data_IF_569331026103
#
_entry.id   IF_569331026103
#
_cell.length_a   1.000
_cell.length_b   1.000
_cell.length_c   1.000
_cell.angle_alpha   90.00
_cell.angle_beta   90.00
_cell.angle_gamma   90.00
#
_symmetry.space_group_name_H-M   'P 1'
#
loop_
_entity.id
_entity.type
_entity.pdbx_description
1 polymer ?
#
# COMPACT_ATOMS: atom_id res chain seq x y z
N UNK A 1 57.06 33.79 15.68
CA UNK A 1 56.96 32.78 15.65
C UNK A 1 55.60 32.77 16.02
N UNK A 2 55.40 31.82 14.60
CA UNK A 2 53.33 31.59 14.42
C UNK A 2 53.52 30.22 15.13
N UNK A 3 52.49 29.94 16.31
CA UNK A 3 52.15 28.73 17.11
C UNK A 3 50.76 28.22 15.74
N UNK A 4 51.25 26.85 15.48
CA UNK A 4 50.37 25.90 14.87
C UNK A 4 49.30 25.41 15.83
N UNK A 5 47.35 25.51 15.31
CA UNK A 5 46.88 25.00 16.25
C UNK A 5 46.69 23.37 16.03
N UNK A 6 46.36 22.73 17.20
CA UNK A 6 46.64 21.37 17.26
C UNK A 6 45.03 20.92 16.27
N UNK A 7 45.61 19.67 15.38
CA UNK A 7 44.70 19.05 14.37
C UNK A 7 43.98 17.88 15.39
N UNK A 8 42.54 18.20 14.87
CA UNK A 8 41.40 17.44 15.64
C UNK A 8 41.81 15.97 15.42
N UNK A 9 41.84 15.36 16.35
CA UNK A 9 41.88 13.63 16.47
C UNK A 9 41.05 12.86 15.75
N UNK A 10 41.78 12.61 14.05
CA UNK A 10 41.23 11.18 13.58
C UNK A 10 41.45 9.85 14.51
N UNK A 11 40.17 9.43 15.01
CA UNK A 11 40.16 8.21 15.46
C UNK A 11 40.44 6.93 14.58
N UNK A 12 42.11 6.37 14.78
CA UNK A 12 42.36 5.20 13.93
C UNK A 12 41.28 3.91 14.35
N UNK A 13 41.55 3.42 12.94
CA UNK A 13 40.41 1.89 12.92
C UNK A 13 40.33 1.10 13.65
N UNK A 14 41.65 1.25 14.26
CA UNK A 14 42.39 -0.05 15.54
C UNK A 14 41.72 0.68 16.83
N UNK A 15 41.18 2.08 17.14
CA UNK A 15 41.06 2.58 18.26
C UNK A 15 39.21 2.78 18.38
N UNK A 16 39.31 2.34 16.70
CA UNK A 16 37.69 2.38 17.05
C UNK A 16 37.13 0.79 16.94
N UNK A 17 37.65 0.10 16.33
CA UNK A 17 37.19 -1.44 16.84
C UNK A 17 37.43 -1.82 18.28
N UNK A 18 38.22 -1.35 19.00
CA UNK A 18 38.44 -1.81 20.46
C UNK A 18 37.27 -1.26 21.22
N UNK A 19 37.11 0.06 21.17
CA UNK A 19 36.18 1.22 22.03
C UNK A 19 34.45 0.19 21.26
N UNK A 20 34.63 -0.01 20.36
CA UNK A 20 33.34 -0.96 19.77
C UNK A 20 33.30 -2.60 20.43
N UNK A 21 34.56 -3.13 20.62
CA UNK A 21 34.55 -4.42 21.77
C UNK A 21 34.17 -3.57 22.70
N UNK A 22 34.58 -3.14 23.78
CA UNK A 22 34.24 -2.30 24.78
C UNK A 22 32.83 -2.62 25.11
N UNK A 23 32.57 -1.78 24.31
CA UNK A 23 30.52 -1.36 24.21
C UNK A 23 29.89 -2.82 23.82
N UNK A 24 30.13 -3.72 23.09
CA UNK A 24 29.63 -4.71 22.93
C UNK A 24 29.47 -5.71 24.17
N UNK A 25 30.59 -5.53 25.10
CA UNK A 25 30.85 -6.85 26.21
C UNK A 25 29.49 -5.90 27.15
N UNK A 26 29.49 -5.09 27.15
CA UNK A 26 28.57 -4.57 28.33
C UNK A 26 26.78 -4.55 27.94
N UNK A 27 26.35 -5.00 26.70
CA UNK A 27 25.07 -5.11 26.06
C UNK A 27 24.83 -6.59 26.55
N UNK A 28 25.60 -7.05 26.32
CA UNK A 28 25.14 -8.69 26.13
C UNK A 28 24.80 -9.54 27.56
N UNK A 29 25.18 -8.93 28.56
CA UNK A 29 24.76 -9.37 29.75
C UNK A 29 23.58 -8.26 30.65
N UNK A 30 22.97 -7.09 30.00
CA UNK A 30 21.94 -6.42 30.59
C UNK A 30 20.62 -6.48 29.37
N UNK A 31 20.88 -7.33 28.26
CA UNK A 31 19.76 -7.18 26.67
C UNK A 31 19.28 -9.10 27.54
N UNK A 32 19.55 -9.59 27.85
CA UNK A 32 19.13 -10.93 28.15
C UNK A 32 17.87 -10.71 29.44
N UNK A 33 18.43 -9.52 30.26
CA UNK A 33 17.28 -9.76 31.90
C UNK A 33 16.18 -9.02 30.80
N UNK A 34 16.46 -8.03 29.99
CA UNK A 34 15.49 -6.72 29.60
C UNK A 34 14.72 -7.44 28.48
N UNK A 35 15.18 -8.76 27.46
CA UNK A 35 14.43 -9.16 27.11
C UNK A 35 13.25 -10.55 27.61
N UNK A 36 13.81 -10.47 28.78
CA UNK A 36 12.71 -11.43 29.11
C UNK A 36 11.68 -10.75 29.93
N UNK A 37 11.80 -9.82 30.59
CA UNK A 37 11.15 -9.07 31.28
C UNK A 37 9.68 -8.05 30.70
N UNK A 38 10.66 -7.74 29.25
CA UNK A 38 9.34 -7.12 27.82
C UNK A 38 8.74 -8.40 27.02
N UNK A 39 9.17 -9.28 27.01
CA UNK A 39 8.60 -10.42 26.26
C UNK A 39 7.37 -11.07 27.22
N UNK A 40 7.05 -10.83 28.35
CA UNK A 40 6.02 -11.15 29.52
C UNK A 40 4.55 -10.23 28.91
N UNK A 41 5.33 -8.44 28.78
CA UNK A 41 4.05 -7.75 28.55
C UNK A 41 3.56 -7.39 26.97
N UNK A 42 4.47 -7.88 25.99
CA UNK A 42 4.11 -7.54 24.32
C UNK A 42 3.01 -8.68 23.92
N UNK A 43 3.05 -9.51 25.27
CA UNK A 43 1.83 -10.82 24.53
C UNK A 43 0.35 -10.30 24.72
N UNK A 44 0.30 -9.77 25.83
CA UNK A 44 -1.06 -9.27 25.81
C UNK A 44 -1.26 -7.40 25.27
N UNK A 45 -0.31 -6.80 25.04
CA UNK A 45 -0.52 -5.36 24.13
C UNK A 45 -0.59 -6.11 22.37
N UNK A 46 -0.41 -7.27 21.42
CA UNK A 46 -0.50 -7.38 20.38
C UNK A 46 -2.08 -7.81 20.19
N UNK A 47 -2.97 -8.85 21.41
CA UNK A 47 -3.73 -9.17 21.19
C UNK A 47 -5.22 -7.94 21.50
N UNK A 48 -5.02 -6.96 21.35
CA UNK A 48 -5.61 -5.72 21.85
C UNK A 48 -5.56 -4.75 20.84
N UNK A 49 -4.45 -4.67 20.40
CA UNK A 49 -4.12 -3.69 19.29
C UNK A 49 -4.76 -4.52 17.92
N UNK A 50 -4.85 -5.98 17.45
CA UNK A 50 -5.12 -6.68 16.28
C UNK A 50 -7.04 -7.07 16.49
N UNK A 51 -7.55 -6.55 17.55
CA UNK A 51 -9.18 -6.67 17.15
C UNK A 51 -9.72 -5.08 17.09
N UNK A 52 -9.03 -4.14 17.66
CA UNK A 52 -9.84 -3.07 17.12
C UNK A 52 -9.42 -2.57 15.80
N UNK A 53 -8.24 -2.74 15.32
CA UNK A 53 -7.99 -2.23 13.56
C UNK A 53 -8.54 -3.21 12.83
N UNK A 54 -9.11 -4.60 13.13
CA UNK A 54 -9.31 -5.68 12.44
C UNK A 54 -11.12 -5.34 11.64
N UNK A 55 -11.76 -4.63 13.20
CA UNK A 55 -13.25 -4.21 13.28
C UNK A 55 -13.34 -2.67 12.36
N UNK A 56 -12.35 -2.33 12.65
CA UNK A 56 -12.03 -0.70 11.53
C UNK A 56 -11.44 -0.91 9.96
N UNK A 57 -11.38 -1.61 9.54
CA UNK A 57 -11.35 -2.33 7.72
C UNK A 57 -12.15 -2.70 7.40
N UNK A 58 -13.39 -2.98 8.39
CA UNK A 58 -14.09 -3.72 7.28
C UNK A 58 -15.47 -2.07 6.88
N UNK A 59 -14.77 -1.32 8.14
CA UNK A 59 -16.08 0.08 7.14
C UNK A 59 -15.62 0.22 5.78
N UNK A 60 -14.24 0.08 5.24
CA UNK A 60 -13.86 -0.10 4.25
C UNK A 60 -13.90 -1.57 2.71
N UNK A 61 -14.21 -2.27 3.39
CA UNK A 61 -14.35 -3.06 2.24
C UNK A 61 -15.77 -3.78 1.45
N UNK A 62 -15.85 -4.01 0.96
CA UNK A 62 -16.71 -4.44 -0.49
C UNK A 62 -16.23 -5.14 -0.95
N UNK A 63 -17.34 -6.50 -1.48
CA UNK A 63 -17.32 -7.85 -2.47
C UNK A 63 -16.82 -7.23 -3.42
N UNK A 64 -15.90 -8.70 -3.43
CA UNK A 64 -15.23 -8.90 -4.84
C UNK A 64 -15.76 -8.71 -6.16
N UNK A 65 -15.80 -8.41 -7.13
CA UNK A 65 -16.42 -8.25 -8.94
C UNK A 65 -15.94 -9.11 -9.15
N UNK A 66 -14.37 -9.69 -9.37
CA UNK A 66 -14.15 -11.21 -9.88
C UNK A 66 -13.59 -12.49 -8.83
N UNK A 67 -14.31 -13.23 -8.69
CA UNK A 67 -14.18 -14.55 -8.02
C UNK A 67 -15.22 -15.13 -8.47
N UNK A 68 -14.42 -16.66 -8.05
CA UNK A 68 -15.30 -17.70 -8.06
C UNK A 68 -15.53 -18.26 -6.57
N UNK A 69 -16.84 -18.92 -5.59
CA UNK A 69 -16.65 -19.38 -4.97
C UNK A 69 -16.62 -21.17 -5.22
N UNK A 70 -15.55 -21.76 -4.40
CA UNK A 70 -15.49 -23.24 -4.12
C UNK A 70 -15.62 -23.67 -2.93
N UNK A 71 -17.48 -24.21 -2.64
CA UNK A 71 -18.02 -24.39 -0.67
C UNK A 71 -17.24 -23.11 0.11
N UNK A 72 -16.44 -23.25 0.99
CA UNK A 72 -16.18 -22.26 1.79
C UNK A 72 -15.08 -21.73 1.51
N UNK A 73 -14.28 -21.91 0.44
CA UNK A 73 -13.20 -20.92 -0.21
C UNK A 73 -13.57 -20.31 -1.61
N UNK A 74 -12.51 -19.40 -1.93
CA UNK A 74 -13.31 -18.49 -2.65
C UNK A 74 -11.83 -18.44 -3.60
N UNK A 75 -11.60 -17.95 -4.92
CA UNK A 75 -11.14 -18.18 -6.32
C UNK A 75 -10.94 -16.78 -6.67
N UNK A 76 -10.00 -15.62 -6.09
CA UNK A 76 -9.93 -14.60 -6.79
C UNK A 76 -9.42 -14.67 -8.41
N UNK A 77 -10.13 -14.12 -9.16
CA UNK A 77 -9.65 -14.25 -10.85
C UNK A 77 -9.49 -12.56 -11.02
N UNK A 78 -9.12 -11.36 -10.50
CA UNK A 78 -8.87 -10.10 -10.87
C UNK A 78 -7.11 -9.86 -11.49
N UNK A 79 -6.27 -11.31 -10.96
CA UNK A 79 -5.25 -11.27 -11.65
C UNK A 79 -4.55 -12.46 -11.94
N UNK A 80 -3.74 -13.43 -12.58
CA UNK A 80 -2.87 -14.35 -13.22
C UNK A 80 -2.52 -14.98 -11.62
N UNK A 81 -2.50 -14.45 -10.59
CA UNK A 81 -2.05 -15.00 -9.30
C UNK A 81 -3.29 -16.35 -8.48
N UNK A 82 -4.65 -15.82 -9.14
CA UNK A 82 -5.32 -16.48 -8.92
C UNK A 82 -5.84 -17.31 -7.27
N UNK A 83 -5.19 -16.51 -6.38
CA UNK A 83 -5.16 -16.77 -5.22
C UNK A 83 -6.71 -17.80 -4.81
N UNK A 84 -6.16 -18.69 -4.53
CA UNK A 84 -7.61 -19.73 -3.90
C UNK A 84 -7.42 -19.46 -2.06
N UNK A 85 -8.26 -19.16 -1.48
CA UNK A 85 -8.42 -18.41 0.19
C UNK A 85 -9.64 -19.00 0.36
N UNK A 86 -9.41 -19.60 1.74
CA UNK A 86 -9.59 -20.28 2.97
C UNK A 86 -10.36 -19.30 3.47
N UNK A 87 -11.13 -19.41 4.72
CA UNK A 87 -11.62 -18.52 5.72
C UNK A 87 -10.42 -17.13 6.30
N UNK A 88 -11.12 -16.15 6.47
CA UNK A 88 -9.90 -15.65 7.27
C UNK A 88 -8.44 -15.25 6.33
N UNK A 89 -8.32 -15.90 4.97
CA UNK A 89 -6.44 -15.68 4.68
C UNK A 89 -6.64 -14.99 3.65
N UNK A 90 -5.28 -14.39 3.80
CA UNK A 90 -5.06 -13.11 2.96
C UNK A 90 -4.84 -13.36 1.20
N UNK A 91 -4.86 -12.50 0.63
CA UNK A 91 -4.20 -12.92 -0.45
C UNK A 91 -2.86 -12.30 -0.85
N UNK A 92 -2.45 -12.95 -2.26
CA UNK A 92 -1.00 -12.42 -2.47
C UNK A 92 -0.81 -10.52 -2.20
N UNK A 93 -1.79 -9.87 -2.96
CA UNK A 93 -1.61 -8.98 -2.60
C UNK A 93 -2.09 -8.33 -1.73
N UNK A 94 -2.72 -8.62 -0.42
CA UNK A 94 -2.55 -8.13 0.73
C UNK A 94 -4.36 -7.67 1.18
N UNK A 95 -5.02 -7.09 0.04
CA UNK A 95 -5.88 -6.49 0.17
C UNK A 95 -7.41 -6.91 0.06
N UNK A 96 -7.41 -8.44 -0.42
CA UNK A 96 -8.99 -9.63 -0.48
C UNK A 96 -8.38 -10.40 0.86
N UNK A 97 -9.67 -10.99 1.26
CA UNK A 97 -9.95 -12.13 2.06
C UNK A 97 -11.25 -12.35 1.61
N UNK A 98 -11.13 -14.02 2.14
CA UNK A 98 -12.64 -14.36 2.42
C UNK A 98 -13.25 -14.79 3.86
N UNK A 99 -14.94 -14.31 3.65
CA UNK A 99 -15.10 -14.20 4.97
C UNK A 99 -16.80 -14.97 4.53
N UNK A 100 -16.92 -15.86 5.44
CA UNK A 100 -18.42 -16.56 4.96
C UNK A 100 -18.35 -17.19 3.68
N UNK A 101 -17.29 -17.61 2.66
CA UNK A 101 -17.45 -18.29 1.47
C UNK A 101 -17.43 -17.44 0.26
N UNK A 102 -17.24 -15.51 0.72
CA UNK A 102 -17.22 -14.66 -0.51
C UNK A 102 -15.79 -13.84 -0.04
N UNK A 103 -15.86 -13.51 -1.29
CA UNK A 103 -14.34 -12.78 -1.52
C UNK A 103 -14.64 -11.40 -1.39
N UNK A 104 -14.04 -10.53 -0.20
CA UNK A 104 -13.79 -9.40 -0.08
C UNK A 104 -12.70 -8.52 -0.16
N UNK A 105 -12.60 -7.03 -0.90
CA UNK A 105 -11.50 -6.63 -1.09
C UNK A 105 -11.84 -5.41 0.77
N UNK A 106 -10.33 -4.79 1.02
CA UNK A 106 -10.32 -4.67 2.30
C UNK A 106 -9.81 -2.91 2.08
N UNK A 107 -9.88 -2.55 0.30
CA UNK A 107 -9.19 -1.81 -0.47
C UNK A 107 -9.96 -1.04 -0.87
N UNK A 108 -11.24 -0.79 -0.13
CA UNK A 108 -12.24 0.03 -1.07
C UNK A 108 -12.67 1.51 -0.24
N UNK A 109 -12.32 2.92 -0.92
CA UNK A 109 -12.08 4.19 -0.55
C UNK A 109 -11.48 4.85 0.80
N UNK A 110 -10.37 3.92 0.85
CA UNK A 110 -9.00 3.42 1.86
C UNK A 110 -7.59 4.11 1.17
N UNK A 111 -7.76 4.88 0.42
CA UNK A 111 -5.95 5.59 -0.21
C UNK A 111 -5.08 6.21 0.83
N UNK A 112 -4.00 5.69 1.25
CA UNK A 112 -3.10 5.74 1.85
C UNK A 112 -2.35 7.24 1.04
N UNK A 113 -2.42 7.24 0.09
CA UNK A 113 -1.32 8.00 -0.78
C UNK A 113 -2.11 8.80 -1.81
N UNK A 114 -2.75 10.32 -1.58
CA UNK A 114 -3.48 11.32 -2.33
C UNK A 114 -2.89 12.45 -2.72
N UNK A 115 -2.36 12.62 -3.95
CA UNK A 115 -1.84 13.97 -4.25
C UNK A 115 -2.60 14.69 -5.45
N UNK A 116 -2.21 15.82 -6.04
CA UNK A 116 -2.49 16.99 -7.18
C UNK A 116 -0.95 17.12 -8.13
N UNK A 117 -0.66 16.08 -8.76
CA UNK A 117 -0.06 15.87 -9.79
C UNK A 117 0.35 16.52 -11.54
N UNK A 118 0.95 17.10 -12.02
CA UNK A 118 1.25 17.07 -13.31
C UNK A 118 0.64 15.84 -13.78
N UNK A 119 0.27 15.70 -14.92
CA UNK A 119 -0.15 14.28 -15.93
C UNK A 119 1.57 14.00 -16.38
N UNK A 120 1.93 14.81 -16.26
CA UNK A 120 3.38 14.13 -17.12
C UNK A 120 4.26 13.88 -15.83
N UNK A 121 3.99 13.77 -15.14
CA UNK A 121 4.66 12.59 -13.16
C UNK A 121 4.11 11.14 -13.68
N UNK A 122 3.07 11.02 -14.47
CA UNK A 122 2.64 9.90 -15.01
C UNK A 122 3.20 9.32 -16.09
N UNK A 123 4.34 9.68 -16.69
CA UNK A 123 5.01 9.44 -17.58
C UNK A 123 3.70 9.95 -18.85
N UNK A 124 2.95 10.21 -18.92
CA UNK A 124 2.07 11.17 -19.97
C UNK A 124 2.01 11.85 -20.81
N UNK A 125 3.83 12.26 -21.35
CA UNK A 125 3.66 13.71 -21.96
C UNK A 125 2.73 13.91 -23.14
N UNK A 126 2.03 13.10 -23.82
CA UNK A 126 1.14 13.62 -25.11
C UNK A 126 -0.68 13.30 -24.53
N UNK A 127 -0.63 12.95 -23.40
CA UNK A 127 -2.32 12.83 -22.77
C UNK A 127 -2.26 14.20 -22.21
N UNK A 128 -3.24 15.03 -22.50
CA UNK A 128 -3.28 15.99 -21.86
C UNK A 128 -2.23 16.72 -21.70
N UNK A 129 -1.45 17.23 -22.42
CA UNK A 129 -0.26 17.99 -21.69
C UNK A 129 -0.62 19.14 -20.82
N UNK A 130 0.00 19.16 -19.70
CA UNK A 130 0.27 20.46 -18.94
C UNK A 130 -1.10 20.31 -18.15
N UNK A 131 -2.03 19.49 -17.84
CA UNK A 131 -2.96 19.38 -16.89
C UNK A 131 -2.61 18.29 -15.80
N UNK A 132 -3.43 18.59 -14.42
CA UNK A 132 -3.38 18.19 -13.40
C UNK A 132 -4.37 16.98 -13.24
N UNK A 133 -3.32 16.02 -12.96
CA UNK A 133 -4.24 14.20 -12.46
C UNK A 133 -4.15 14.52 -11.09
N UNK A 134 -5.49 13.89 -10.60
CA UNK A 134 -5.53 13.24 -8.71
C UNK A 134 -5.10 12.17 -8.66
N UNK A 135 -4.34 11.51 -8.30
CA UNK A 135 -3.45 10.59 -7.91
C UNK A 135 -4.03 9.50 -6.63
N UNK A 136 -4.09 8.37 -6.82
CA UNK A 136 -4.50 7.97 -5.64
C UNK A 136 -3.57 6.63 -5.88
N UNK A 137 -3.41 5.93 -4.34
CA UNK A 137 -3.55 4.81 -4.21
C UNK A 137 -3.99 4.29 -3.15
N UNK A 138 -4.19 2.90 -2.08
CA UNK A 138 -4.11 1.81 -1.67
C UNK A 138 -2.91 1.27 -1.29
N UNK A 139 -2.74 0.41 -0.46
CA UNK A 139 -1.63 -0.23 0.58
C UNK A 139 -1.78 -1.64 -0.50
N UNK A 140 -0.69 -2.62 -0.72
CA UNK A 140 -0.58 -3.33 -1.26
C UNK A 140 -0.25 -3.59 -2.67
N UNK A 141 0.27 -4.51 -3.19
CA UNK A 141 0.59 -5.13 -4.68
C UNK A 141 0.80 -6.61 -5.34
N UNK A 142 0.25 -6.90 -6.40
CA UNK A 142 0.20 -8.00 -6.74
C UNK A 142 1.87 -8.62 -7.46
N UNK A 143 2.93 -7.94 -6.92
CA UNK A 143 4.59 -8.31 -7.56
C UNK A 143 5.28 -7.69 -5.64
N UNK A 144 6.45 -8.67 -6.14
CA UNK A 144 7.34 -8.11 -4.89
C UNK A 144 8.66 -7.92 -5.15
N UNK A 145 8.49 -6.42 -6.39
CA UNK A 145 9.70 -6.32 -6.66
C UNK A 145 11.02 -5.64 -5.97
N UNK A 146 11.74 -6.18 -6.01
CA UNK A 146 13.33 -5.23 -5.12
C UNK A 146 13.41 -4.06 -5.19
N UNK A 147 12.99 -3.37 -5.78
CA UNK A 147 13.68 -2.38 -6.71
C UNK A 147 12.06 -1.28 -6.90
N UNK A 148 11.59 -1.31 -5.42
CA UNK A 148 9.93 -0.51 -5.62
C UNK A 148 10.63 0.58 -5.11
N UNK A 149 9.73 1.83 -5.77
CA UNK A 149 10.14 2.89 -5.32
C UNK A 149 9.01 3.37 -4.11
N UNK A 150 7.87 2.44 -4.18
CA UNK A 150 7.18 2.96 -3.60
C UNK A 150 6.25 1.43 -2.57
N UNK A 151 7.90 1.18 -2.23
CA UNK A 151 7.35 -0.04 -1.43
C UNK A 151 7.15 -0.31 0.10
N UNK A 152 6.98 0.94 0.57
CA UNK A 152 6.06 1.15 2.25
C UNK A 152 4.79 1.04 1.81
N UNK A 153 4.12 1.50 0.65
CA UNK A 153 2.63 1.15 0.53
C UNK A 153 2.54 -0.01 -0.15
N UNK A 154 3.54 -0.49 -1.15
CA UNK A 154 3.06 -1.75 -2.08
C UNK A 154 3.40 -2.94 -1.15
N UNK A 155 4.11 -3.22 -0.40
CA UNK A 155 4.20 -4.22 0.24
C UNK A 155 3.71 -4.04 1.54
N UNK A 156 2.73 -3.81 1.97
CA UNK A 156 2.12 -3.44 3.40
C UNK A 156 0.56 -3.18 2.95
N UNK A 157 -0.29 -3.91 3.84
CA UNK A 157 -1.35 -4.85 4.52
C UNK A 157 -2.43 -2.84 4.48
N UNK A 158 -3.26 -3.19 4.38
CA UNK A 158 -4.06 -2.07 4.33
C UNK A 158 -4.28 -0.99 5.93
N UNK A 159 -3.46 -2.64 6.95
CA UNK A 159 -3.65 -2.39 8.34
C UNK A 159 -2.98 -1.44 8.62
N UNK A 160 -1.28 -1.59 7.96
CA UNK A 160 -0.07 -1.34 8.28
C UNK A 160 0.14 0.57 7.55
N UNK A 161 -0.90 0.89 6.88
CA UNK A 161 -1.08 1.98 6.70
C UNK A 161 -1.60 3.10 7.37
N UNK A 162 -1.54 4.64 7.08
CA UNK A 162 -2.18 5.10 7.34
C UNK A 162 -3.10 5.65 5.88
N UNK A 163 -4.85 5.78 6.45
CA UNK A 163 -5.97 5.56 5.62
C UNK A 163 -6.76 6.72 5.48
N UNK A 164 -7.34 7.73 4.52
CA UNK A 164 -7.88 7.78 4.60
C UNK A 164 -9.37 7.75 3.96
N UNK A 165 -10.18 8.42 4.69
CA UNK A 165 -11.72 7.85 4.38
C UNK A 165 -12.19 8.93 3.25
N UNK A 166 -11.84 7.92 1.77
CA UNK A 166 -12.30 8.73 0.48
C UNK A 166 -12.89 7.99 -0.27
N UNK A 167 -14.25 7.40 -0.28
CA UNK A 167 -15.20 6.85 -1.10
C UNK A 167 -15.00 7.31 -2.79
N UNK A 168 -15.36 6.67 -3.34
CA UNK A 168 -15.06 6.50 -5.32
C UNK A 168 -15.84 8.32 -5.36
N UNK A 169 -17.04 8.42 -4.77
CA UNK A 169 -17.60 9.98 -5.00
C UNK A 169 -17.17 11.16 -5.23
N UNK A 170 -16.35 10.92 -3.76
CA UNK A 170 -15.57 11.83 -2.73
C UNK A 170 -14.27 11.93 -3.78
N UNK A 171 -13.54 10.66 -3.91
CA UNK A 171 -12.26 11.28 -5.18
C UNK A 171 -12.68 12.18 -6.43
N UNK A 172 -13.82 11.95 -6.93
CA UNK A 172 -14.41 12.64 -8.46
C UNK A 172 -14.55 14.10 -8.02
N UNK A 173 -15.08 13.78 -6.90
CA UNK A 173 -15.39 15.24 -6.27
C UNK A 173 -14.07 16.25 -5.87
N UNK A 174 -13.22 15.62 -5.63
CA UNK A 174 -12.25 16.53 -5.14
C UNK A 174 -11.08 16.54 -6.48
N UNK A 175 -11.12 15.64 -7.23
CA UNK A 175 -10.90 15.39 -8.69
C UNK A 175 -11.21 17.05 -9.68
N UNK A 176 -12.36 17.14 -9.17
CA UNK A 176 -13.13 18.29 -10.31
C UNK A 176 -12.70 19.55 -9.11
N UNK A 177 -12.46 19.63 -8.10
CA UNK A 177 -12.46 20.80 -7.14
C UNK A 177 -10.76 21.12 -7.15
N UNK A 178 -10.36 20.50 -7.69
CA UNK A 178 -8.69 20.73 -7.70
C UNK A 178 -8.07 20.97 -9.65
N UNK A 179 -9.45 20.79 -10.22
CA UNK A 179 -9.04 21.09 -11.73
C UNK A 179 -8.58 20.43 -11.87
N UNK A 180 -8.54 18.92 -11.61
CA UNK A 180 -7.89 18.19 -12.65
C UNK A 180 -8.90 17.70 -13.69
N UNK A 181 -8.02 16.87 -14.55
CA UNK A 181 -8.67 16.59 -16.18
C UNK A 181 -8.52 15.23 -16.04
N UNK A 182 -7.74 14.35 -15.39
CA UNK A 182 -7.89 13.02 -14.73
C UNK A 182 -7.76 12.72 -13.67
N UNK A 183 -8.05 12.09 -13.16
CA UNK A 183 -7.64 10.97 -12.14
C UNK A 183 -6.68 9.87 -12.49
N UNK A 184 -5.59 9.27 -11.53
CA UNK A 184 -4.68 8.71 -12.07
C UNK A 184 -4.02 7.22 -10.58
N UNK A 185 -4.78 5.84 -10.94
CA UNK A 185 -4.66 4.92 -10.43
C UNK A 185 -2.80 4.34 -10.54
N UNK A 186 -2.50 5.03 -9.53
CA UNK A 186 -0.90 4.95 -9.38
C UNK A 186 0.02 4.63 -7.91
N UNK A 187 1.25 4.49 -8.48
CA UNK A 187 2.20 4.31 -7.16
C UNK A 187 2.18 2.92 -6.22
N UNK A 188 1.20 2.62 -5.80
CA UNK A 188 1.04 0.96 -5.69
C UNK A 188 0.42 0.31 -6.94
N UNK A 189 0.03 -0.85 -6.85
CA UNK A 189 -0.86 -1.70 -8.14
C UNK A 189 -2.06 -1.47 -7.84
N UNK A 190 -2.92 -0.50 -9.10
CA UNK A 190 -4.00 -0.78 -9.32
C UNK A 190 -4.96 -2.10 -9.38
N UNK A 191 -4.31 -2.81 -9.78
CA UNK A 191 -5.38 -4.19 -10.09
C UNK A 191 -5.55 -4.96 -8.82
N UNK A 192 -4.48 -4.58 -7.36
CA UNK A 192 -4.61 -5.07 -5.70
C UNK A 192 -5.81 -3.83 -5.56
N UNK A 193 -6.49 -2.97 -5.97
CA UNK A 193 -7.47 -2.46 -5.81
C UNK A 193 -8.45 -2.14 -6.19
N UNK A 194 -9.00 -2.84 -7.28
CA UNK A 194 -9.48 -3.32 -8.48
C UNK A 194 -10.61 -2.97 -8.62
N UNK A 195 -11.83 -2.78 -7.51
CA UNK A 195 -12.93 -2.76 -6.82
C UNK A 195 -13.03 -1.37 -6.94
N UNK A 196 -12.30 -0.27 -5.93
CA UNK A 196 -12.51 0.87 -5.91
C UNK A 196 -12.21 2.02 -7.11
N UNK A 197 -11.07 0.82 -7.56
CA UNK A 197 -10.58 1.89 -9.03
C UNK A 197 -11.79 1.53 -9.95
N UNK A 198 -12.66 0.76 -10.74
CA UNK A 198 -13.62 0.33 -11.23
C UNK A 198 -14.15 1.03 -10.89
N UNK A 199 -15.31 1.14 -9.86
CA UNK A 199 -16.13 2.48 -9.37
C UNK A 199 -15.79 4.12 -9.64
N UNK A 200 -14.76 4.37 -8.99
CA UNK A 200 -14.17 5.57 -9.39
C UNK A 200 -14.04 5.69 -10.80
N UNK A 201 -13.46 5.29 -11.38
CA UNK A 201 -13.49 5.32 -12.96
C UNK A 201 -15.13 5.34 -13.80
N UNK A 202 -15.92 4.69 -13.32
CA UNK A 202 -17.00 4.65 -13.66
C UNK A 202 -17.58 6.39 -13.11
N UNK A 203 -17.71 6.39 -12.08
CA UNK A 203 -17.88 7.63 -11.88
C UNK A 203 -17.07 9.15 -12.39
N UNK A 204 -16.20 9.16 -12.10
CA UNK A 204 -15.15 10.06 -12.83
C UNK A 204 -15.74 10.33 -14.56
N UNK A 205 -15.92 9.35 -15.49
CA UNK A 205 -16.32 9.23 -16.55
C UNK A 205 -17.40 9.28 -17.15
N UNK A 206 -18.53 9.47 -16.22
CA UNK A 206 -19.75 10.16 -16.43
C UNK A 206 -20.05 11.57 -15.85
N UNK A 207 -18.81 12.19 -15.27
CA UNK A 207 -18.61 13.34 -15.04
C UNK A 207 -17.75 14.38 -15.65
N UNK A 208 -17.03 13.57 -16.65
CA UNK A 208 -16.07 13.75 -18.22
C UNK A 208 -14.43 14.11 -17.51
N UNK A 209 -14.47 13.08 -16.17
CA UNK A 209 -13.21 13.40 -15.65
C UNK A 209 -12.17 11.60 -16.58
N UNK A 210 -11.29 11.92 -16.82
CA UNK A 210 -10.34 11.03 -17.87
C UNK A 210 -9.52 10.40 -16.59
N UNK A 211 -9.33 8.77 -16.92
CA UNK A 211 -9.10 7.68 -15.89
C UNK A 211 -7.39 7.25 -16.71
N UNK A 212 -7.14 7.40 -15.51
CA UNK A 212 -5.52 7.21 -15.82
C UNK A 212 -4.61 5.68 -14.99
N UNK A 213 -4.18 4.53 -15.72
CA UNK A 213 -4.03 3.64 -14.92
C UNK A 213 -2.50 3.40 -15.14
N UNK A 214 -1.66 3.56 -13.91
CA UNK A 214 -0.40 3.47 -13.96
C UNK A 214 0.22 1.96 -13.16
N UNK A 215 0.07 0.85 -14.06
CA UNK A 215 0.08 -0.38 -13.74
C UNK A 215 1.56 -1.64 -14.00
N UNK A 216 1.52 -2.62 -13.67
CA UNK A 216 2.55 -3.30 -14.10
C UNK A 216 1.68 -4.47 -15.57
N UNK A 217 0.46 -4.22 -15.62
CA UNK A 217 -0.30 -4.55 -16.43
C UNK A 217 -0.46 -6.49 -15.87
N UNK A 218 -0.31 -6.97 -14.89
CA UNK A 218 -0.39 -8.15 -14.45
C UNK A 218 -2.10 -8.48 -14.00
N UNK A 219 -2.94 -8.24 -14.49
CA UNK A 219 -4.38 -8.32 -14.55
C UNK A 219 -5.14 -9.42 -15.56
N UNK A 220 -5.68 -10.27 -15.14
CA UNK A 220 -6.59 -10.82 -16.44
C UNK A 220 -7.29 -10.26 -17.57
N UNK A 221 -7.92 -10.90 -18.47
CA UNK A 221 -8.86 -9.91 -19.76
C UNK A 221 -10.08 -9.73 -18.87
N UNK A 222 -11.05 -10.72 -18.14
CA UNK A 222 -12.13 -9.85 -17.60
C UNK A 222 -12.59 -8.83 -16.88
N UNK A 223 -11.82 -8.64 -16.18
CA UNK A 223 -11.37 -7.75 -15.53
C UNK A 223 -11.03 -6.40 -16.21
N UNK A 224 -9.74 -6.60 -16.79
CA UNK A 224 -9.43 -5.33 -17.85
C UNK A 224 -10.56 -4.92 -18.70
N UNK A 225 -11.46 -6.01 -19.89
CA UNK A 225 -12.43 -5.39 -20.33
C UNK A 225 -13.38 -4.55 -20.07
N UNK A 226 -13.67 -5.48 -18.87
CA UNK A 226 -14.57 -4.35 -18.06
C UNK A 226 -13.76 -2.92 -17.62
N UNK A 227 -13.23 -2.78 -17.55
CA UNK A 227 -12.23 -1.54 -16.75
C UNK A 227 -12.30 -0.67 -18.25
N UNK A 228 -12.03 -1.42 -19.77
CA UNK A 228 -11.55 -0.62 -20.66
C UNK A 228 -13.02 0.34 -20.80
N UNK A 229 -14.11 0.03 -20.33
CA UNK A 229 -15.63 0.42 -20.42
C UNK A 229 -14.93 1.76 -20.26
N UNK A 230 -14.35 1.98 -19.28
CA UNK A 230 -14.43 3.32 -18.73
C UNK A 230 -12.73 4.36 -18.67
#
# INVERSE_FOLDING_TARGET
>A
MKKKKPRSGRISRREFLKKAAVAGIGLTAGGVILSKLLSKEGSQANSLFNESSGTELWKWSKEAYHYVQLGASVKCRVCPHECLLREGERSFCRNKTNKDGRLYTLAYGNPCSVHTDPVEKKPLYHFLPTSLAFSIATAGCNFLCLNCQNWEISQSSPEETENLDLMPEKVVDNAISNHCKSIAYTYSEPTAFYEYMYDTSRIARNRGIKNVVVTNGYMNTAPLEDLCLY
#
